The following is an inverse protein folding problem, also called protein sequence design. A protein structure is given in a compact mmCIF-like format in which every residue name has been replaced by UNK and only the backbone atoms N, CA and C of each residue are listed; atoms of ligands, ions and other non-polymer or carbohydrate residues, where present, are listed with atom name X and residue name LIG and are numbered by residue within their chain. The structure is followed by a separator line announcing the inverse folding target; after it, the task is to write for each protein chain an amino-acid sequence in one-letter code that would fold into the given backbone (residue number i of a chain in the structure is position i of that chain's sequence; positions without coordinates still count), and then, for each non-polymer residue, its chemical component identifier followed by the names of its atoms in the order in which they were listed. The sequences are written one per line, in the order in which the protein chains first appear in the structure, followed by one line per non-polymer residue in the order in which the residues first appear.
data_IF_155830515020
#
_entry.id   IF_155830515020
#
_cell.length_a   1.000
_cell.length_b   1.000
_cell.length_c   1.000
_cell.angle_alpha   90.00
_cell.angle_beta   90.00
_cell.angle_gamma   90.00
#
_symmetry.space_group_name_H-M   'P 1'
#
loop_
_entity.id
_entity.type
_entity.pdbx_description
1 polymer ?
#
# COMPACT_ATOMS: atom_id res chain seq x y z
N UNK A 1 11.12 7.84 6.41
CA UNK A 1 11.11 6.48 5.44
C UNK A 1 12.28 5.96 6.29
N UNK A 2 11.72 4.40 6.03
CA UNK A 2 12.58 3.44 6.53
C UNK A 2 13.05 2.77 5.14
N UNK A 3 13.79 1.94 5.30
CA UNK A 3 14.56 0.75 4.23
C UNK A 3 13.91 -0.29 5.33
N UNK A 4 13.95 -1.80 4.20
CA UNK A 4 14.08 -2.85 4.51
C UNK A 4 14.98 -3.71 4.48
N UNK A 5 15.32 -5.01 5.29
CA UNK A 5 16.22 -5.90 4.36
C UNK A 5 16.44 -6.50 3.23
N UNK A 6 15.36 -6.30 2.54
CA UNK A 6 15.24 -6.50 1.14
C UNK A 6 15.64 -5.69 -0.18
N UNK A 7 15.79 -4.14 0.75
CA UNK A 7 15.87 -3.15 0.31
C UNK A 7 15.09 -2.30 -0.13
N UNK A 8 13.81 -2.56 -0.30
CA UNK A 8 12.34 -1.60 -0.28
C UNK A 8 12.35 -0.55 0.74
N UNK A 9 11.91 0.56 0.42
CA UNK A 9 11.56 2.03 0.56
C UNK A 9 10.11 2.06 1.75
N UNK A 10 10.06 2.08 2.96
CA UNK A 10 8.90 2.63 3.51
C UNK A 10 8.66 4.16 3.97
N UNK A 11 7.55 3.84 3.51
CA UNK A 11 7.13 5.34 3.62
C UNK A 11 5.84 5.48 4.80
N UNK A 12 5.97 6.27 5.87
CA UNK A 12 4.87 6.52 6.73
C UNK A 12 4.36 7.70 7.04
N UNK A 13 2.91 7.60 6.55
CA UNK A 13 2.03 8.67 6.94
C UNK A 13 1.94 9.64 8.07
N UNK A 14 2.89 10.73 8.35
CA UNK A 14 2.65 11.08 9.32
C UNK A 14 1.68 12.36 9.31
N UNK A 15 1.71 13.55 8.83
CA UNK A 15 1.00 14.52 8.84
C UNK A 15 0.60 15.18 8.01
N UNK A 16 -0.77 13.50 6.97
CA UNK A 16 -1.48 13.16 5.71
C UNK A 16 -2.89 14.36 6.68
N UNK A 17 -3.15 15.41 5.79
CA UNK A 17 -4.27 15.85 6.05
C UNK A 17 -5.49 14.96 5.84
N UNK A 18 -6.46 15.39 7.00
CA UNK A 18 -7.87 14.50 6.90
C UNK A 18 -8.54 14.31 5.68
N UNK A 19 -8.60 14.99 4.98
CA UNK A 19 -9.39 14.77 3.93
C UNK A 19 -8.71 14.34 2.53
N UNK A 20 -7.58 14.28 2.83
CA UNK A 20 -6.81 13.07 2.25
C UNK A 20 -6.88 11.84 2.42
N UNK A 21 -6.36 11.69 3.51
CA UNK A 21 -7.12 10.45 4.47
C UNK A 21 -8.32 10.21 4.03
N UNK A 22 -8.99 10.79 4.20
CA UNK A 22 -10.67 9.89 3.65
C UNK A 22 -10.45 9.29 2.20
N UNK A 23 -10.24 10.26 1.25
CA UNK A 23 -10.12 9.79 0.13
C UNK A 23 -9.28 8.43 -0.21
N UNK A 24 -8.16 8.38 0.17
CA UNK A 24 -7.53 6.95 0.77
C UNK A 24 -7.95 6.09 0.86
N UNK A 25 -8.56 6.00 2.04
CA UNK A 25 -9.01 4.99 2.46
C UNK A 25 -10.10 4.78 1.91
N UNK A 26 -11.14 5.76 1.25
CA UNK A 26 -12.53 5.12 0.32
C UNK A 26 -11.94 4.99 -0.67
N UNK A 27 -10.80 4.97 -2.03
CA UNK A 27 -10.08 4.35 -2.45
C UNK A 27 -9.87 2.81 -2.37
N UNK A 28 -8.73 2.80 -1.22
CA UNK A 28 -8.89 1.28 -0.79
C UNK A 28 -10.11 0.45 -0.49
N UNK A 29 -10.64 1.39 -0.08
CA UNK A 29 -12.18 0.17 0.03
C UNK A 29 -12.91 -0.39 -1.00
N UNK A 30 -12.74 0.77 -2.17
CA UNK A 30 -13.54 0.33 -3.52
C UNK A 30 -12.31 -0.22 -4.80
N UNK A 31 -11.25 -0.55 -4.09
CA UNK A 31 -10.37 -1.36 -4.63
C UNK A 31 -10.18 -2.64 -3.76
N UNK A 32 -10.95 -2.63 -2.78
CA UNK A 32 -10.77 -4.34 -2.00
C UNK A 32 -11.95 -5.38 -2.46
N UNK A 33 -13.26 -4.17 -2.38
CA UNK A 33 -14.60 -4.81 -3.48
C UNK A 33 -13.66 -5.50 -5.29
N UNK A 34 -13.36 -4.77 -5.73
CA UNK A 34 -12.85 -5.29 -7.13
C UNK A 34 -11.80 -6.29 -7.10
N UNK A 35 -10.89 -6.52 -5.83
CA UNK A 35 -10.44 -7.58 -5.71
C UNK A 35 -10.96 -9.18 -4.87
N UNK A 36 -11.94 -9.00 -5.18
CA UNK A 36 -13.04 -10.47 -5.60
C UNK A 36 -13.25 -11.17 -6.56
N UNK A 37 -12.09 -12.57 -6.37
CA UNK A 37 -11.61 -13.13 -7.71
C UNK A 37 -12.57 -13.19 -9.15
N UNK A 38 -12.57 -12.45 -10.14
CA UNK A 38 -13.05 -12.90 -11.51
C UNK A 38 -12.68 -14.67 -11.74
N UNK A 39 -13.13 -15.55 -11.96
CA UNK A 39 -13.41 -16.85 -11.94
C UNK A 39 -12.66 -17.10 -13.49
N UNK A 40 -11.29 -17.43 -13.42
CA UNK A 40 -10.90 -18.64 -14.32
C UNK A 40 -9.25 -19.10 -14.35
N UNK A 41 -9.70 -20.57 -14.27
CA UNK A 41 -10.10 -21.79 -14.67
C UNK A 41 -9.01 -22.66 -13.79
N UNK A 42 -9.87 -23.87 -13.68
CA UNK A 42 -10.68 -24.56 -12.70
C UNK A 42 -10.67 -25.65 -12.16
N UNK A 43 -11.50 -26.70 -11.21
CA UNK A 43 -11.32 -28.06 -10.74
C UNK A 43 -9.68 -28.83 -10.29
N UNK A 44 -10.18 -29.73 -9.07
CA UNK A 44 -12.19 -30.10 -8.58
C UNK A 44 -12.35 -30.15 -7.77
N UNK A 45 -13.49 -30.33 -7.20
CA UNK A 45 -14.54 -29.82 -6.26
C UNK A 45 -14.59 -30.62 -4.86
N UNK A 46 -13.79 -29.99 -3.99
CA UNK A 46 -14.25 -30.40 -2.22
C UNK A 46 -15.42 -29.70 -1.44
N UNK A 47 -16.65 -30.36 -1.12
CA UNK A 47 -17.10 -29.53 -0.10
C UNK A 47 -16.78 -28.68 1.14
N UNK A 48 -17.34 -28.02 1.12
CA UNK A 48 -17.63 -27.61 2.74
C UNK A 48 -18.14 -26.30 2.75
N UNK A 49 -19.72 -26.17 3.11
CA UNK A 49 -20.55 -24.70 3.66
C UNK A 49 -19.70 -24.42 4.74
N UNK A 50 -19.14 -23.28 5.29
CA UNK A 50 -19.02 -22.67 6.65
C UNK A 50 -18.69 -21.18 6.01
N UNK A 51 -19.64 -20.41 6.94
CA UNK A 51 -19.83 -18.98 7.26
C UNK A 51 -18.79 -18.37 7.19
N UNK A 52 -18.97 -16.46 6.64
CA UNK A 52 -18.10 -15.92 6.80
C UNK A 52 -17.65 -15.14 7.54
N UNK A 53 -17.01 -15.94 8.32
CA UNK A 53 -15.75 -15.49 9.75
C UNK A 53 -14.33 -15.31 9.14
N UNK A 54 -13.55 -14.35 9.73
CA UNK A 54 -12.30 -14.32 9.94
C UNK A 54 -11.71 -13.71 8.73
N UNK A 55 -10.79 -12.89 8.94
CA UNK A 55 -9.61 -12.51 8.18
C UNK A 55 -8.61 -13.30 8.99
N UNK A 56 -7.86 -14.20 8.43
CA UNK A 56 -7.00 -15.28 9.11
C UNK A 56 -5.59 -14.19 9.46
N UNK A 57 -5.79 -13.52 11.07
CA UNK A 57 -4.79 -13.03 11.30
C UNK A 57 -3.73 -13.67 11.95
N UNK A 58 -2.63 -14.03 10.76
CA UNK A 58 -1.17 -14.93 11.26
C UNK A 58 -0.81 -14.26 12.91
N UNK A 59 -0.56 -15.11 13.52
CA UNK A 59 0.25 -14.71 14.62
C UNK A 59 1.42 -14.11 14.89
N UNK A 60 1.94 -13.92 13.81
CA UNK A 60 2.91 -12.25 13.97
C UNK A 60 3.18 -11.17 13.13
N UNK A 61 1.83 -11.13 12.67
CA UNK A 61 1.45 -9.73 12.18
C UNK A 61 1.51 -8.66 12.66
N UNK A 62 2.32 -8.16 13.21
CA UNK A 62 2.83 -7.01 13.82
C UNK A 62 2.12 -5.57 12.97
N UNK A 63 1.07 -5.82 11.97
CA UNK A 63 0.55 -4.95 10.94
C UNK A 63 -0.83 -4.38 11.64
N UNK A 64 -1.01 -3.55 12.41
CA UNK A 64 -2.04 -2.87 12.68
C UNK A 64 -3.10 -2.80 11.78
N UNK A 65 -2.87 -2.54 10.79
CA UNK A 65 -3.66 -1.87 9.38
C UNK A 65 -3.74 -2.84 8.08
N UNK A 66 -4.77 -3.31 7.23
CA UNK A 66 -4.90 -4.45 6.02
C UNK A 66 -4.35 -3.32 4.81
N UNK A 67 -3.12 -3.58 4.06
CA UNK A 67 -2.27 -3.72 3.10
C UNK A 67 -3.15 -3.75 1.78
N UNK A 68 -3.18 -2.89 1.14
CA UNK A 68 -3.83 -3.16 -0.60
C UNK A 68 -2.47 -3.21 -1.34
N UNK A 69 -2.16 -4.22 -1.84
CA UNK A 69 -1.38 -4.71 -3.01
C UNK A 69 -1.50 -4.27 -4.57
N UNK A 70 -0.47 -2.88 -4.72
CA UNK A 70 -0.95 -2.84 -6.25
C UNK A 70 0.14 -1.85 -6.67
N UNK A 71 0.27 -1.85 -8.12
CA UNK A 71 1.36 -1.55 -8.76
C UNK A 71 1.06 0.29 -9.08
N UNK A 72 0.63 1.43 -8.31
CA UNK A 72 0.83 2.49 -9.25
C UNK A 72 1.91 3.48 -9.17
N UNK A 73 2.26 4.15 -9.86
CA UNK A 73 3.00 5.52 -9.78
C UNK A 73 2.85 6.02 -9.11
N UNK A 74 4.27 6.89 -8.38
CA UNK A 74 4.24 8.13 -7.92
C UNK A 74 5.46 8.79 -7.83
N UNK A 75 5.08 10.07 -7.65
CA UNK A 75 6.36 11.16 -7.80
C UNK A 75 6.33 11.39 -6.06
N UNK A 76 7.65 10.68 -5.23
CA UNK A 76 8.00 11.44 -4.28
C UNK A 76 9.01 12.39 -4.00
N UNK A 77 8.46 13.89 -3.00
CA UNK A 77 9.74 14.89 -3.26
C UNK A 77 10.17 14.44 -2.00
N UNK A 78 11.90 14.87 -2.17
CA UNK A 78 12.18 15.75 -0.90
C UNK A 78 11.26 17.11 0.01
N UNK A 79 11.27 16.96 1.31
CA UNK A 79 10.33 18.31 1.61
C UNK A 79 11.59 19.48 1.39
N UNK A 80 11.11 20.62 0.30
CA UNK A 80 11.60 21.64 -0.04
C UNK A 80 12.20 21.78 -1.63
N UNK A 81 12.31 19.94 -1.91
CA UNK A 81 12.87 20.34 -3.33
C UNK A 81 11.09 20.03 -3.98
N UNK A 82 11.35 21.08 -5.71
CA UNK A 82 10.26 20.48 -6.44
C UNK A 82 10.74 19.31 -7.62
N UNK A 83 12.01 18.54 -7.61
CA UNK A 83 12.00 17.16 -8.72
C UNK A 83 11.37 16.30 -7.82
N UNK A 84 10.75 15.76 -8.76
CA UNK A 84 10.14 14.63 -8.03
C UNK A 84 11.17 13.26 -8.80
N UNK A 85 11.25 12.45 -7.71
CA UNK A 85 11.90 11.14 -7.67
C UNK A 85 10.67 10.25 -8.26
N UNK A 86 10.58 9.58 -9.81
CA UNK A 86 9.53 8.89 -9.94
C UNK A 86 10.02 7.33 -9.22
N UNK A 87 8.48 7.16 -8.29
CA UNK A 87 8.48 5.75 -8.03
C UNK A 87 7.61 4.38 -8.05
N UNK A 88 7.69 3.65 -7.64
CA UNK A 88 5.92 2.64 -8.31
C UNK A 88 5.91 1.94 -6.73
N UNK A 89 4.48 2.11 -6.58
CA UNK A 89 4.65 1.58 -5.09
C UNK A 89 3.88 0.02 -5.14
N UNK A 90 4.44 -0.70 -4.16
CA UNK A 90 4.04 -1.99 -4.08
C UNK A 90 2.64 -2.08 -3.26
N UNK A 91 2.81 -1.72 -2.47
CA UNK A 91 1.64 -1.72 -1.57
C UNK A 91 1.05 -0.32 -0.71
N UNK A 92 -0.38 0.03 -0.37
CA UNK A 92 -0.64 1.20 0.21
C UNK A 92 -1.37 0.80 1.41
N UNK A 93 -1.69 1.55 2.49
CA UNK A 93 -2.38 1.29 3.32
C UNK A 93 -3.00 2.93 3.92
N UNK A 94 -3.68 3.05 5.14
CA UNK A 94 -3.83 4.48 5.71
C UNK A 94 -2.71 4.99 6.57
N UNK A 95 -2.01 4.53 7.14
CA UNK A 95 -0.74 4.44 7.59
C UNK A 95 0.63 4.52 6.72
N UNK A 96 0.84 4.30 5.43
CA UNK A 96 2.14 4.27 4.60
C UNK A 96 1.85 3.72 3.46
N UNK A 97 2.62 3.21 2.98
CA UNK A 97 2.93 2.76 1.55
C UNK A 97 4.32 2.06 1.57
N UNK A 98 5.15 0.91 0.85
CA UNK A 98 6.52 0.69 0.33
C UNK A 98 6.10 1.06 -1.45
N UNK A 99 7.66 1.90 -1.51
CA UNK A 99 7.60 1.88 -2.85
C UNK A 99 9.55 1.54 -3.38
N UNK A 100 9.41 0.93 -4.12
CA UNK A 100 10.62 0.74 -5.36
C UNK A 100 11.32 1.96 -6.08
N UNK A 101 12.32 2.01 -5.78
CA UNK A 101 13.12 3.83 -6.41
C UNK A 101 14.50 3.24 -6.57
N UNK A 102 15.16 3.95 -7.64
CA UNK A 102 16.43 3.65 -7.90
C UNK A 102 17.14 4.16 -7.40
N UNK A 103 16.88 5.33 -6.46
CA UNK A 103 17.75 6.65 -5.78
C UNK A 103 16.88 6.45 -4.45
N UNK A 104 17.79 5.97 -3.23
CA UNK A 104 17.22 5.64 -2.15
C UNK A 104 17.47 6.94 -1.96
N UNK A 105 16.24 7.60 -0.52
CA UNK A 105 16.53 8.99 0.04
C UNK A 105 16.92 8.71 1.32
N UNK A 106 17.80 9.38 2.20
CA UNK A 106 18.05 9.18 3.65
C UNK A 106 16.64 8.82 4.27
N UNK A 107 17.72 7.35 5.21
CA UNK A 107 16.35 7.01 6.40
C UNK A 107 16.42 7.87 7.34
N UNK A 108 15.26 7.99 7.75
CA UNK A 108 14.17 9.64 8.70
C UNK A 108 13.86 10.58 7.97
N UNK A 109 14.23 10.84 6.34
CA UNK A 109 14.06 11.88 5.92
C UNK A 109 12.51 12.34 5.74
N UNK A 110 11.85 13.52 5.38
CA UNK A 110 10.32 13.79 5.38
C UNK A 110 10.13 14.22 3.85
N UNK A 111 9.53 13.57 3.55
CA UNK A 111 8.64 13.62 1.71
C UNK A 111 7.21 13.52 1.65
N UNK A 112 6.85 14.61 0.67
CA UNK A 112 5.82 14.58 0.41
C UNK A 112 5.85 13.48 -0.94
N UNK A 113 4.40 12.74 -0.85
CA UNK A 113 4.27 11.90 -1.67
C UNK A 113 2.74 12.45 -2.76
N UNK A 114 2.91 12.34 -4.18
CA UNK A 114 1.59 11.94 -4.81
C UNK A 114 1.39 10.48 -5.39
N UNK A 115 0.37 9.99 -5.07
CA UNK A 115 0.12 8.92 -5.64
C UNK A 115 -0.45 9.33 -7.04
N UNK A 116 -0.09 7.99 -8.11
CA UNK A 116 -1.02 7.95 -9.64
C UNK A 116 -1.96 7.29 -9.77
N UNK A 117 -3.41 7.08 -8.79
CA UNK A 117 -4.11 6.43 -9.55
C UNK A 117 -4.60 6.52 -10.83
N UNK A 118 -4.66 5.97 -11.90
CA UNK A 118 -5.05 5.89 -13.60
C UNK A 118 -6.71 6.10 -13.50
#
# INVERSE_FOLDING_TARGET
MWQDTSGRVGIRFADVPQASRRVLIDWIKSQAFEQTPSLKAAAPPAKNRSTAVGLLDSPSNRRIQSRHACRLGADVFRQGSTVPNRCVLSDISAGGCYVETTEPFPVGAAVEIIVRTL
#
